data_IF_397592980148
#
_entry.id   IF_397592980148
#
_cell.length_a   1.000
_cell.length_b   1.000
_cell.length_c   1.000
_cell.angle_alpha   90.00
_cell.angle_beta   90.00
_cell.angle_gamma   90.00
#
_symmetry.space_group_name_H-M   'P 1'
#
loop_
_entity.id
_entity.type
_entity.pdbx_description
1 polymer ?
#
# COMPACT_ATOMS: atom_id res chain seq x y z
N UNK A 1 28.77 24.76 13.55
CA UNK A 1 27.89 24.16 12.39
C UNK A 1 28.67 23.04 11.24
N UNK A 2 29.51 22.09 11.94
CA UNK A 2 30.23 20.92 11.09
C UNK A 2 29.79 19.85 11.78
N UNK A 3 29.39 19.71 13.03
CA UNK A 3 29.01 18.56 13.57
C UNK A 3 27.94 17.43 12.93
N UNK A 4 26.99 18.51 13.18
CA UNK A 4 25.46 17.81 12.75
C UNK A 4 25.30 17.12 11.21
N UNK A 5 26.19 18.29 10.43
CA UNK A 5 25.97 18.11 9.21
C UNK A 5 26.76 16.33 8.76
N UNK A 6 27.88 16.40 9.30
CA UNK A 6 28.80 14.87 9.42
C UNK A 6 28.30 13.76 10.16
N UNK A 7 27.36 13.26 11.18
CA UNK A 7 26.47 12.92 11.17
C UNK A 7 25.29 12.25 10.50
N UNK A 8 24.86 13.44 9.83
CA UNK A 8 23.13 12.97 8.90
C UNK A 8 24.32 12.71 7.38
N UNK A 9 25.31 13.00 6.99
CA UNK A 9 26.10 12.10 6.33
C UNK A 9 26.97 10.89 6.36
N UNK A 10 27.40 10.56 7.30
CA UNK A 10 27.46 9.51 8.29
C UNK A 10 25.99 8.12 8.35
N UNK A 11 25.39 8.18 8.58
CA UNK A 11 24.23 7.62 8.79
C UNK A 11 23.41 7.42 7.40
N UNK A 12 23.22 8.32 6.10
CA UNK A 12 22.69 8.35 4.87
C UNK A 12 23.89 7.22 4.21
N UNK A 13 25.58 7.14 4.47
CA UNK A 13 26.16 6.35 3.75
C UNK A 13 26.32 4.70 4.63
N UNK A 14 25.99 4.53 5.73
CA UNK A 14 26.02 3.18 6.44
C UNK A 14 24.73 2.70 6.26
N UNK A 15 23.52 3.57 6.63
CA UNK A 15 21.97 2.71 5.82
C UNK A 15 22.32 2.18 4.65
N UNK A 16 22.70 3.08 3.76
CA UNK A 16 22.38 2.78 2.26
C UNK A 16 23.37 1.72 1.58
N UNK A 17 24.72 1.25 2.12
CA UNK A 17 25.51 0.59 1.96
C UNK A 17 24.68 -1.17 2.28
N UNK A 18 24.63 -0.93 3.48
CA UNK A 18 23.80 -2.26 4.54
C UNK A 18 22.67 -2.91 3.51
N UNK A 19 21.78 -1.66 3.28
CA UNK A 19 20.38 -2.17 2.62
C UNK A 19 20.75 -2.66 0.79
N UNK A 20 21.75 -2.26 0.28
CA UNK A 20 22.02 -2.33 -1.03
C UNK A 20 22.92 -3.88 -1.13
N UNK A 21 23.31 -4.27 -0.15
CA UNK A 21 23.58 -5.69 0.03
C UNK A 21 22.45 -6.70 0.29
N UNK A 22 22.01 -6.31 1.40
CA UNK A 22 20.76 -6.99 1.48
C UNK A 22 19.81 -7.33 0.48
N UNK A 23 19.42 -6.49 -0.53
CA UNK A 23 19.07 -6.12 -1.53
C UNK A 23 19.39 -7.74 -2.46
N UNK A 24 20.44 -6.93 -2.87
CA UNK A 24 21.75 -7.91 -3.89
C UNK A 24 21.72 -9.38 -3.20
N UNK A 25 21.57 -9.76 -2.01
CA UNK A 25 21.46 -11.19 -1.59
C UNK A 25 19.95 -11.77 -1.90
N UNK A 26 19.07 -11.19 -1.43
CA UNK A 26 17.42 -11.18 -1.72
C UNK A 26 17.14 -11.60 -3.28
N UNK A 27 18.09 -10.61 -4.50
CA UNK A 27 17.57 -10.63 -5.70
C UNK A 27 18.14 -11.66 -6.35
N UNK A 28 19.43 -11.72 -5.58
CA UNK A 28 20.31 -13.54 -5.88
C UNK A 28 19.41 -14.87 -5.57
N UNK A 29 18.69 -15.15 -4.76
CA UNK A 29 17.83 -15.95 -4.50
C UNK A 29 16.95 -16.16 -4.96
N UNK A 30 15.97 -15.09 -5.43
CA UNK A 30 14.64 -14.95 -5.94
C UNK A 30 15.30 -15.38 -7.99
N UNK A 31 15.87 -14.25 -8.41
CA UNK A 31 16.69 -15.05 -9.31
C UNK A 31 16.86 -16.43 -9.56
N UNK A 32 17.26 -17.01 -8.94
CA UNK A 32 18.09 -18.60 -8.63
C UNK A 32 16.35 -19.86 -8.31
N UNK A 33 15.58 -18.73 -7.66
CA UNK A 33 14.72 -19.94 -7.36
C UNK A 33 13.46 -19.63 -8.08
N UNK A 34 12.88 -18.51 -8.62
CA UNK A 34 11.43 -18.75 -9.56
C UNK A 34 11.58 -19.47 -10.45
N UNK A 35 12.28 -20.25 -11.84
CA UNK A 35 12.23 -20.70 -12.33
C UNK A 35 12.08 -21.88 -11.96
N UNK A 36 12.21 -22.75 -10.88
CA UNK A 36 12.14 -24.01 -10.53
C UNK A 36 10.63 -24.11 -10.80
N UNK A 37 10.16 -25.47 -11.02
CA UNK A 37 8.90 -26.05 -11.51
C UNK A 37 8.70 -26.80 -10.33
N UNK A 38 7.88 -26.01 -9.20
CA UNK A 38 7.55 -26.05 -7.87
C UNK A 38 6.21 -24.99 -7.75
N UNK A 39 5.30 -26.73 -7.23
CA UNK A 39 3.73 -25.77 -6.43
C UNK A 39 2.85 -25.53 -7.63
N UNK A 40 3.07 -25.92 -9.19
CA UNK A 40 1.89 -26.27 -9.95
C UNK A 40 0.23 -25.92 -9.74
N UNK A 41 0.07 -26.42 -8.56
CA UNK A 41 -1.20 -27.07 -8.04
C UNK A 41 -1.49 -25.61 -7.53
N UNK A 42 -0.75 -25.34 -6.54
CA UNK A 42 -0.97 -23.67 -6.10
C UNK A 42 -0.87 -22.46 -7.42
N UNK A 43 0.00 -22.36 -7.96
CA UNK A 43 -0.43 -22.05 -9.30
C UNK A 43 -1.14 -21.41 -9.80
N UNK A 44 -2.21 -22.98 -10.39
CA UNK A 44 -3.59 -23.19 -11.07
C UNK A 44 -4.45 -22.78 -10.27
N UNK A 45 -4.16 -22.82 -8.90
CA UNK A 45 -5.57 -22.34 -7.88
C UNK A 45 -5.48 -20.56 -8.34
N UNK A 46 -4.22 -20.10 -7.93
CA UNK A 46 -4.13 -18.35 -8.11
C UNK A 46 -4.57 -18.28 -9.37
N UNK A 47 -4.23 -18.35 -10.44
CA UNK A 47 -5.09 -18.20 -11.79
C UNK A 47 -6.46 -18.59 -11.76
N UNK A 48 -6.79 -18.90 -11.15
CA UNK A 48 -8.24 -19.27 -11.13
C UNK A 48 -9.12 -17.94 -9.92
N UNK A 49 -8.32 -17.93 -8.50
CA UNK A 49 -8.70 -16.82 -8.31
C UNK A 49 -8.77 -15.66 -9.14
N UNK A 50 -7.69 -15.03 -9.67
CA UNK A 50 -7.26 -14.29 -10.48
C UNK A 50 -8.66 -13.68 -11.39
N UNK A 51 -8.96 -14.68 -12.13
CA UNK A 51 -9.92 -15.18 -13.73
C UNK A 51 -11.24 -14.74 -12.27
N UNK A 52 -11.45 -15.10 -12.00
CA UNK A 52 -12.79 -14.92 -10.80
C UNK A 52 -12.84 -13.51 -10.35
N UNK A 53 -11.86 -12.54 -9.56
CA UNK A 53 -11.70 -11.69 -8.96
C UNK A 53 -11.84 -10.44 -10.48
N UNK A 54 -11.41 -10.56 -12.11
CA UNK A 54 -11.58 -9.88 -12.95
C UNK A 54 -12.64 -9.30 -13.52
N UNK A 55 -14.02 -10.63 -13.24
CA UNK A 55 -15.30 -10.71 -13.18
C UNK A 55 -15.93 -9.79 -11.92
N UNK A 56 -15.67 -9.70 -10.93
CA UNK A 56 -16.26 -9.39 -9.81
C UNK A 56 -15.87 -7.29 -9.78
N UNK A 57 -16.58 -6.49 -9.89
CA UNK A 57 -17.04 -5.19 -9.76
C UNK A 57 -16.28 -5.11 -8.33
N UNK A 58 -15.02 -5.07 -7.72
CA UNK A 58 -14.70 -4.68 -6.25
C UNK A 58 -15.12 -3.76 -5.87
N UNK A 59 -16.41 -3.41 -4.94
CA UNK A 59 -16.88 -2.14 -4.18
C UNK A 59 -15.95 -2.10 -2.94
N UNK A 60 -14.66 -0.90 -2.93
CA UNK A 60 -14.25 -0.71 -2.13
C UNK A 60 -14.71 0.18 -1.14
N UNK A 61 -14.87 -0.65 -0.13
CA UNK A 61 -15.73 -0.22 1.06
C UNK A 61 -14.51 0.60 2.47
N UNK A 62 -14.73 1.61 2.76
CA UNK A 62 -13.80 2.59 3.76
C UNK A 62 -12.60 2.62 3.28
N UNK A 63 -11.88 2.95 4.30
CA UNK A 63 -10.71 3.99 3.82
C UNK A 63 -9.90 3.09 3.49
N UNK A 64 -8.78 3.39 2.82
CA UNK A 64 -7.50 2.40 2.27
C UNK A 64 -6.31 3.24 3.02
N UNK A 65 -5.49 2.02 3.23
CA UNK A 65 -4.48 2.38 3.90
C UNK A 65 -2.97 3.31 3.10
N UNK A 66 -3.39 2.97 1.43
CA UNK A 66 -2.50 3.54 0.66
C UNK A 66 -2.84 5.49 0.79
N UNK A 67 -4.10 5.74 1.50
CA UNK A 67 -4.77 7.28 1.17
C UNK A 67 -4.35 7.93 2.53
N UNK A 68 -3.35 7.35 3.23
CA UNK A 68 -2.45 8.01 4.57
C UNK A 68 -0.98 8.71 4.34
N UNK A 69 -0.72 7.91 3.28
CA UNK A 69 0.67 7.69 2.44
C UNK A 69 0.81 9.21 1.66
N UNK A 70 -0.31 10.10 1.63
CA UNK A 70 -0.16 11.13 0.89
C UNK A 70 0.81 12.20 1.43
N UNK A 71 1.16 13.12 0.60
CA UNK A 71 2.25 14.64 1.19
C UNK A 71 1.13 15.18 1.99
N UNK A 72 1.66 15.84 3.09
CA UNK A 72 0.68 16.57 3.94
C UNK A 72 -0.24 17.44 3.26
N UNK A 73 0.79 18.49 2.58
CA UNK A 73 -0.07 19.55 1.60
C UNK A 73 -1.37 18.72 0.60
N UNK A 74 -1.53 17.01 0.30
CA UNK A 74 -2.28 16.96 -0.44
C UNK A 74 -3.53 16.04 0.33
N UNK A 75 -3.36 16.18 1.88
CA UNK A 75 -4.00 15.37 2.78
C UNK A 75 -5.26 17.10 3.07
N UNK A 76 -6.44 15.27 2.99
CA UNK A 76 -7.72 16.18 3.73
C UNK A 76 -8.39 15.25 4.57
N UNK A 77 -8.37 15.04 5.80
CA UNK A 77 -9.07 14.54 6.71
C UNK A 77 -10.63 14.36 6.15
N UNK A 78 -10.73 15.35 5.72
CA UNK A 78 -12.41 15.57 5.62
C UNK A 78 -12.75 14.37 4.30
N UNK A 79 -12.01 14.47 3.10
CA UNK A 79 -12.75 13.46 2.26
C UNK A 79 -12.24 12.09 2.76
N UNK A 80 -10.90 11.61 4.09
CA UNK A 80 -11.36 10.81 4.62
C UNK A 80 -12.21 10.28 5.39
N UNK A 81 -12.53 11.27 6.73
CA UNK A 81 -13.93 10.72 7.03
C UNK A 81 -14.87 10.55 6.08
N UNK A 82 -15.16 11.02 5.14
CA UNK A 82 -16.37 10.74 4.03
C UNK A 82 -16.43 10.02 3.56
N UNK A 83 -15.19 9.04 3.02
CA UNK A 83 -15.04 7.52 2.54
C UNK A 83 -15.36 6.71 3.43
N UNK A 84 -15.50 6.94 4.64
CA UNK A 84 -16.03 6.02 5.41
C UNK A 84 -17.67 5.61 5.79
N UNK A 85 -17.82 6.96 5.64
CA UNK A 85 -19.80 7.34 5.42
C UNK A 85 -20.17 6.72 4.39
N UNK A 86 -19.80 7.23 3.04
CA UNK A 86 -20.17 6.92 2.23
C UNK A 86 -19.29 6.07 1.30
N UNK A 87 -20.09 4.78 0.51
CA UNK A 87 -19.28 4.05 -0.56
C UNK A 87 -19.04 4.99 -1.76
N UNK A 88 -17.33 4.73 -1.96
CA UNK A 88 -16.99 5.59 -3.29
C UNK A 88 -17.53 5.06 -4.14
N UNK A 89 -17.69 5.86 -4.98
CA UNK A 89 -18.73 5.87 -6.65
C UNK A 89 -17.17 5.54 -7.28
N UNK A 90 -16.05 5.00 -7.07
CA UNK A 90 -14.97 4.47 -8.00
C UNK A 90 -15.40 3.72 -9.42
N UNK A 91 -15.10 4.62 -10.01
CA UNK A 91 -14.74 4.33 -11.63
C UNK A 91 -15.28 4.27 -12.48
N UNK A 92 -15.92 5.68 -12.81
CA UNK A 92 -17.13 5.89 -13.78
C UNK A 92 -16.63 7.04 -13.90
N UNK A 93 -15.24 7.62 -13.49
CA UNK A 93 -14.31 9.17 -13.98
C UNK A 93 -12.91 8.94 -14.79
N UNK A 94 -12.44 7.93 -14.55
CA UNK A 94 -10.81 6.99 -14.86
C UNK A 94 -10.81 6.93 -16.63
N UNK A 95 -10.12 7.51 -17.26
CA UNK A 95 -9.94 7.84 -18.07
C UNK A 95 -9.57 6.09 -18.97
N UNK A 96 -9.86 5.97 -20.39
CA UNK A 96 -9.49 4.54 -20.70
C UNK A 96 -7.58 4.60 -20.74
N UNK A 97 -7.54 5.76 -20.85
CA UNK A 97 -5.88 5.51 -21.22
C UNK A 97 -5.51 5.06 -19.68
N UNK A 98 -5.96 5.71 -18.41
CA UNK A 98 -5.46 5.43 -16.97
C UNK A 98 -5.68 4.13 -16.64
N UNK A 99 -6.86 3.60 -17.21
CA UNK A 99 -7.26 2.49 -17.15
C UNK A 99 -6.33 0.83 -17.46
N UNK A 100 -5.70 1.19 -18.90
CA UNK A 100 -4.95 -0.01 -19.50
C UNK A 100 -3.32 0.76 -18.87
N UNK A 101 -3.31 2.14 -18.16
CA UNK A 101 -2.18 1.81 -16.92
C UNK A 101 -2.27 0.87 -16.44
N UNK A 102 -3.47 1.04 -15.56
CA UNK A 102 -3.64 0.12 -14.31
C UNK A 102 -3.76 -1.56 -14.62
N UNK A 103 -4.43 -2.10 -15.50
CA UNK A 103 -4.63 -3.17 -16.14
C UNK A 103 -2.95 -3.65 -16.55
N UNK A 104 -2.12 -3.27 -17.10
CA UNK A 104 -0.67 -3.18 -17.30
C UNK A 104 0.28 -3.27 -15.72
N UNK A 105 -0.09 -2.76 -15.01
CA UNK A 105 0.17 -2.69 -13.84
C UNK A 105 -0.35 -4.09 -12.69
N UNK A 106 -2.08 -4.21 -13.09
CA UNK A 106 -2.16 -5.71 -12.59
C UNK A 106 -1.24 -6.87 -12.69
N UNK A 107 -1.07 -6.54 -14.83
CA UNK A 107 -0.55 -8.02 -14.59
C UNK A 107 0.99 -7.97 -14.27
N UNK A 108 1.75 -7.13 -14.19
CA UNK A 108 3.11 -7.14 -13.36
C UNK A 108 2.87 -7.69 -11.88
N UNK A 109 2.12 -7.20 -11.67
CA UNK A 109 1.75 -7.68 -9.72
C UNK A 109 1.61 -9.35 -9.54
N UNK A 110 0.47 -9.73 -11.14
CA UNK A 110 0.10 -11.19 -11.37
C UNK A 110 1.30 -11.89 -11.71
N UNK A 111 2.32 -11.29 -12.25
CA UNK A 111 3.31 -12.05 -12.62
C UNK A 111 4.25 -12.52 -11.64
N UNK A 112 4.73 -11.62 -10.74
CA UNK A 112 5.61 -11.53 -9.34
C UNK A 112 5.07 -12.32 -8.47
N UNK A 113 3.60 -12.64 -8.56
CA UNK A 113 3.15 -13.00 -7.25
C UNK A 113 2.81 -14.98 -7.81
N UNK A 114 2.69 -14.79 -9.08
CA UNK A 114 2.87 -16.19 -10.19
C UNK A 114 4.23 -16.85 -9.65
N UNK A 115 5.21 -16.06 -9.51
CA UNK A 115 6.60 -16.44 -9.45
C UNK A 115 6.91 -16.86 -8.09
N UNK A 116 6.25 -15.90 -6.80
CA UNK A 116 6.60 -16.45 -5.38
C UNK A 116 5.90 -17.83 -4.94
N UNK A 117 4.68 -17.65 -6.06
CA UNK A 117 4.34 -19.26 -5.57
C UNK A 117 4.69 -20.38 -5.94
N UNK A 118 4.82 -20.12 -7.55
CA UNK A 118 6.17 -21.23 -8.10
C UNK A 118 7.26 -21.83 -7.21
N UNK A 119 7.96 -20.81 -6.98
CA UNK A 119 9.10 -20.79 -6.07
C UNK A 119 8.80 -21.69 -4.37
N UNK A 120 7.57 -21.45 -4.12
CA UNK A 120 7.24 -21.99 -2.53
C UNK A 120 7.20 -20.68 -1.97
N UNK A 121 7.65 -19.86 -1.93
CA UNK A 121 7.54 -18.63 -0.79
C UNK A 121 6.21 -18.00 -0.56
N UNK A 122 5.22 -17.96 -1.41
CA UNK A 122 3.86 -17.65 -1.44
C UNK A 122 2.82 -18.46 -1.43
N UNK A 123 1.36 -18.43 -0.51
CA UNK A 123 0.88 -19.40 -1.22
C UNK A 123 -0.45 -17.94 -1.70
N UNK A 124 -1.54 -19.04 -2.77
CA UNK A 124 -2.53 -18.48 -3.55
C UNK A 124 -3.68 -17.55 -2.67
N UNK A 125 -3.76 -18.43 -1.13
CA UNK A 125 -4.77 -17.58 -0.63
C UNK A 125 -4.08 -16.88 0.49
N UNK A 126 -2.67 -16.20 0.47
CA UNK A 126 -2.04 -15.75 0.65
C UNK A 126 -1.87 -13.46 0.48
N UNK A 127 -2.55 -13.90 -1.04
CA UNK A 127 -2.03 -12.58 -2.17
C UNK A 127 -3.24 -12.00 -2.70
N UNK A 128 -2.91 -10.69 -2.32
CA UNK A 128 -4.26 -10.03 -3.04
C UNK A 128 -5.37 -9.69 -1.94
N UNK A 129 -5.38 -10.47 -0.55
CA UNK A 129 -6.34 -10.27 -0.03
C UNK A 129 -6.54 -9.40 1.26
N UNK A 130 -7.67 -8.41 0.37
CA UNK A 130 -7.96 -7.40 1.50
C UNK A 130 -7.69 -7.67 3.23
N UNK A 131 -7.56 -7.05 3.40
CA UNK A 131 -7.31 -6.99 4.83
C UNK A 131 -7.91 -5.51 5.68
N UNK A 132 -8.56 -5.91 6.75
CA UNK A 132 -9.07 -5.05 7.50
C UNK A 132 -8.44 -4.97 9.11
N UNK A 133 -8.17 -3.90 9.36
CA UNK A 133 -8.01 -2.96 10.95
C UNK A 133 -9.11 -2.81 11.32
N UNK A 134 -9.93 -3.27 12.13
CA UNK A 134 -11.33 -2.73 12.88
C UNK A 134 -11.33 -1.70 13.74
N UNK A 135 -9.60 -1.29 14.45
CA UNK A 135 -9.90 0.18 15.09
C UNK A 135 -9.76 0.92 14.37
N UNK A 136 -9.15 1.16 13.56
CA UNK A 136 -8.63 2.09 12.46
C UNK A 136 -9.90 2.65 11.10
N UNK A 137 -10.79 1.60 10.90
CA UNK A 137 -11.64 1.02 10.21
C UNK A 137 -10.68 1.21 8.82
N UNK A 138 -9.86 0.65 8.46
CA UNK A 138 -8.67 0.80 7.41
C UNK A 138 -8.57 -0.48 6.79
N UNK A 139 -9.25 -0.74 5.78
CA UNK A 139 -8.40 -1.92 4.34
C UNK A 139 -6.73 -1.46 4.55
N UNK A 140 -6.79 -2.63 3.75
CA UNK A 140 -5.13 -2.82 2.92
C UNK A 140 -4.75 -4.03 2.52
N UNK A 141 -4.24 -3.89 1.41
CA UNK A 141 -3.90 -5.18 0.66
C UNK A 141 -2.33 -5.69 0.78
N UNK A 142 -1.74 -6.15 0.90
CA UNK A 142 -0.21 -6.46 0.40
C UNK A 142 -0.17 -6.96 -0.45
N UNK A 143 0.59 -7.06 -1.53
CA UNK A 143 0.62 -7.29 -3.11
C UNK A 143 0.80 -8.78 -2.76
N UNK A 144 2.62 -8.84 -1.92
CA UNK A 144 2.98 -10.38 -1.42
C UNK A 144 2.85 -10.34 -0.06
N UNK A 145 2.89 -11.40 0.44
CA UNK A 145 3.04 -12.04 1.88
C UNK A 145 3.83 -13.59 1.51
N UNK A 146 4.94 -13.54 2.17
CA UNK A 146 6.23 -14.29 2.04
C UNK A 146 7.07 -14.72 3.21
N UNK A 147 7.54 -16.06 2.38
CA UNK A 147 8.49 -16.77 3.96
C UNK A 147 9.62 -16.92 2.62
N UNK A 148 11.05 -16.45 2.78
CA UNK A 148 12.32 -16.98 2.10
C UNK A 148 13.32 -16.98 3.09
N UNK A 149 12.86 -18.39 3.94
CA UNK A 149 13.87 -19.03 5.32
C UNK A 149 15.94 -18.60 4.53
N UNK A 150 15.92 -18.87 3.33
CA UNK A 150 17.50 -18.48 2.79
C UNK A 150 17.88 -16.68 3.15
N UNK A 151 16.67 -16.00 3.06
CA UNK A 151 16.86 -14.66 3.20
C UNK A 151 16.86 -13.78 4.72
N UNK A 152 15.48 -14.80 5.16
CA UNK A 152 14.88 -13.84 6.71
C UNK A 152 14.05 -15.44 6.88
N UNK A 153 14.20 -15.28 8.97
CA UNK A 153 13.48 -16.78 9.55
C UNK A 153 12.55 -15.75 9.95
N UNK A 154 11.26 -15.09 9.32
CA UNK A 154 9.88 -15.05 9.27
C UNK A 154 9.17 -14.29 8.02
N UNK A 155 7.82 -13.93 8.28
CA UNK A 155 7.32 -13.64 7.42
C UNK A 155 7.53 -12.00 6.61
N UNK A 156 7.66 -11.93 5.15
CA UNK A 156 7.82 -10.50 5.12
C UNK A 156 6.99 -9.80 4.33
N UNK A 157 6.27 -8.76 3.80
CA UNK A 157 5.65 -8.18 3.45
C UNK A 157 6.26 -7.78 1.83
N UNK A 158 6.11 -7.83 0.31
CA UNK A 158 6.52 -7.13 -0.64
C UNK A 158 5.22 -6.82 -1.36
N UNK A 159 6.06 -4.91 -2.10
CA UNK A 159 5.11 -4.21 -2.23
C UNK A 159 5.84 -4.32 -3.69
N UNK A 160 4.96 -4.17 -4.59
CA UNK A 160 5.50 -4.31 -6.24
C UNK A 160 5.41 -2.69 -6.55
N UNK A 161 5.93 -2.30 -7.14
CA UNK A 161 5.83 -1.30 -8.53
C UNK A 161 6.01 -1.34 -9.77
N UNK A 162 5.38 -1.04 -10.75
CA UNK A 162 5.39 -0.97 -12.37
C UNK A 162 5.99 0.54 -12.19
N UNK A 163 7.01 0.80 -13.07
CA UNK A 163 7.81 2.04 -13.40
C UNK A 163 7.92 1.88 -14.49
N UNK A 164 8.19 3.01 -15.37
CA UNK A 164 8.84 3.49 -17.07
C UNK A 164 10.17 3.01 -16.84
N UNK A 165 10.99 2.86 -17.70
CA UNK A 165 12.86 2.78 -17.80
C UNK A 165 12.76 4.10 -17.65
N UNK A 166 12.83 5.43 -17.89
CA UNK A 166 13.21 6.63 -17.54
C UNK A 166 13.19 6.73 -15.61
N UNK A 167 12.17 6.20 -15.11
CA UNK A 167 11.97 6.01 -13.60
C UNK A 167 13.13 5.46 -12.84
N UNK A 168 12.75 4.08 -13.44
CA UNK A 168 13.78 3.13 -13.05
C UNK A 168 15.24 3.41 -13.38
N UNK A 169 15.99 4.20 -14.11
CA UNK A 169 17.17 4.12 -14.34
C UNK A 169 17.88 5.43 -13.23
N UNK A 170 16.79 6.32 -12.73
CA UNK A 170 16.67 7.53 -11.97
C UNK A 170 16.75 7.44 -10.88
N UNK A 171 15.50 6.12 -10.09
CA UNK A 171 15.22 5.94 -9.30
C UNK A 171 16.64 5.02 -8.37
N UNK A 172 16.73 5.72 -7.25
CA UNK A 172 17.30 5.21 -6.11
C UNK A 172 16.38 4.30 -4.62
N UNK A 173 15.33 5.14 -4.83
CA UNK A 173 14.07 4.51 -4.04
C UNK A 173 12.90 5.03 -4.46
N UNK A 174 11.97 4.08 -4.09
CA UNK A 174 10.12 4.89 -4.75
C UNK A 174 9.73 5.25 -3.92
N UNK A 175 9.63 7.09 -4.20
CA UNK A 175 9.13 7.48 -3.44
C UNK A 175 7.91 7.71 -2.16
N UNK A 176 6.88 6.45 -2.57
CA UNK A 176 5.95 6.27 -1.88
C UNK A 176 5.91 4.68 -0.84
N UNK A 177 6.44 4.20 -2.16
CA UNK A 177 6.34 2.19 -2.00
C UNK A 177 7.20 2.31 -0.39
N UNK A 178 8.22 2.91 -0.07
CA UNK A 178 8.66 2.35 1.23
C UNK A 178 7.73 2.78 2.32
N UNK A 179 6.76 3.69 2.28
CA UNK A 179 6.06 4.24 3.47
C UNK A 179 4.59 3.28 3.13
N UNK A 180 4.32 3.00 2.38
CA UNK A 180 3.25 1.82 2.46
C UNK A 180 3.76 0.80 2.86
N UNK A 181 4.96 0.03 2.73
CA UNK A 181 5.34 -0.41 2.85
C UNK A 181 5.42 -0.92 4.78
N UNK A 182 5.80 -0.04 5.06
CA UNK A 182 6.39 0.69 6.65
C UNK A 182 4.58 0.36 7.25
N UNK A 183 3.57 0.56 6.93
CA UNK A 183 2.26 0.85 7.07
C UNK A 183 1.64 -0.70 6.89
N UNK A 184 2.06 -1.08 6.28
CA UNK A 184 1.63 -3.07 6.24
C UNK A 184 2.21 -3.43 6.90
N UNK A 185 3.70 -3.70 6.85
CA UNK A 185 4.34 -4.32 8.11
C UNK A 185 3.53 -4.12 9.40
N UNK A 186 3.84 -2.81 10.00
CA UNK A 186 2.82 -2.20 11.44
C UNK A 186 1.31 -2.38 11.57
N UNK A 187 0.80 -2.72 10.54
CA UNK A 187 -1.06 -3.42 10.24
C UNK A 187 -0.37 -4.91 10.78
N UNK A 188 0.20 -5.57 9.78
CA UNK A 188 0.50 -7.12 10.12
C UNK A 188 0.74 -7.35 11.57
N UNK A 189 1.95 -7.09 11.89
CA UNK A 189 2.35 -6.92 13.23
C UNK A 189 1.47 -6.33 14.45
N UNK A 190 0.36 -5.77 13.99
CA UNK A 190 -0.82 -5.38 15.44
C UNK A 190 -1.78 -6.07 14.67
N UNK A 191 -2.10 -6.16 13.63
CA UNK A 191 -3.10 -7.98 13.60
C UNK A 191 -2.78 -9.04 14.15
N UNK A 192 -1.26 -9.98 13.98
CA UNK A 192 -1.16 -11.00 14.51
C UNK A 192 -0.74 -10.34 16.28
N UNK A 193 -0.51 -9.84 16.59
CA UNK A 193 -0.09 -9.12 18.27
C UNK A 193 -1.75 -9.31 18.69
N UNK A 194 -2.85 -9.17 18.41
CA UNK A 194 -4.62 -8.93 18.52
C UNK A 194 -4.91 -9.90 18.77
N UNK A 195 -4.16 -11.03 18.01
CA UNK A 195 -4.65 -12.46 18.02
C UNK A 195 -3.77 -13.38 18.91
N UNK A 196 -2.95 -13.00 19.43
CA UNK A 196 -1.77 -13.52 20.17
C UNK A 196 -0.73 -14.34 19.27
N UNK A 197 -0.71 -14.51 17.96
CA UNK A 197 -0.03 -15.03 17.27
C UNK A 197 1.20 -14.86 16.72
N UNK A 198 1.86 -13.84 17.17
CA UNK A 198 2.75 -12.64 16.86
C UNK A 198 4.05 -13.38 17.47
N UNK A 199 5.11 -13.76 16.57
CA UNK A 199 6.35 -14.38 17.32
C UNK A 199 7.50 -13.63 17.54
N UNK A 200 7.36 -12.35 17.66
CA UNK A 200 8.49 -11.44 17.43
C UNK A 200 9.12 -11.35 16.33
N UNK A 201 9.41 -11.95 15.10
CA UNK A 201 9.81 -11.63 13.58
C UNK A 201 8.99 -11.32 12.83
N UNK A 202 7.83 -12.10 12.64
CA UNK A 202 7.48 -11.54 11.39
C UNK A 202 6.90 -10.21 11.00
N UNK A 203 7.12 -10.22 10.03
CA UNK A 203 6.65 -8.56 9.31
C UNK A 203 7.81 -7.71 9.70
N UNK A 204 9.00 -7.61 10.20
CA UNK A 204 9.91 -7.01 10.77
C UNK A 204 11.08 -6.79 9.87
N UNK A 205 10.62 -7.23 8.68
CA UNK A 205 11.47 -7.34 7.22
C UNK A 205 10.68 -7.07 5.77
N UNK A 206 10.80 -6.69 5.28
CA UNK A 206 9.71 -6.35 4.13
C UNK A 206 10.91 -5.79 2.80
N UNK A 207 10.04 -5.78 1.35
CA UNK A 207 11.08 -5.17 0.49
C UNK A 207 9.93 -4.48 -0.49
N UNK A 208 10.71 -3.43 -1.66
CA UNK A 208 9.63 -3.40 -2.49
C UNK A 208 10.89 -3.69 -3.52
N UNK A 209 9.53 -4.59 -4.60
CA UNK A 209 10.09 -4.85 -6.24
C UNK A 209 9.50 -3.79 -6.79
N UNK A 210 10.74 -2.62 -7.49
CA UNK A 210 10.20 -2.18 -8.85
C UNK A 210 10.66 -2.51 -10.05
N UNK A 211 9.63 -2.91 -10.84
CA UNK A 211 10.53 -3.62 -12.24
C UNK A 211 9.70 -2.44 -13.48
N UNK A 212 10.52 -2.58 -14.09
CA UNK A 212 10.99 -2.06 -15.31
C UNK A 212 9.91 -2.45 -16.68
N UNK A 213 8.69 -1.91 -16.49
CA UNK A 213 7.48 -2.49 -17.33
C UNK A 213 7.73 -2.95 -19.09
N UNK A 214 9.24 -2.06 -19.52
CA UNK A 214 9.52 -2.16 -20.52
C UNK A 214 10.85 -3.05 -21.35
N UNK A 215 11.52 -2.56 -20.29
CA UNK A 215 12.57 -3.52 -20.55
C UNK A 215 12.77 -5.53 -19.63
N UNK A 216 11.75 -5.27 -18.49
CA UNK A 216 11.89 -6.32 -17.92
C UNK A 216 12.97 -6.39 -16.18
N UNK A 217 13.95 -5.50 -15.93
CA UNK A 217 14.49 -5.61 -15.58
C UNK A 217 13.76 -5.19 -13.87
N UNK A 218 14.51 -5.76 -12.65
CA UNK A 218 14.01 -5.30 -11.37
C UNK A 218 14.90 -4.67 -10.72
N UNK A 219 14.63 -4.33 -9.59
CA UNK A 219 15.35 -3.57 -8.64
C UNK A 219 14.29 -3.88 -7.19
N UNK A 220 15.41 -4.36 -6.24
CA UNK A 220 15.00 -4.62 -4.98
C UNK A 220 15.39 -3.29 -3.69
N UNK A 221 14.31 -2.91 -3.10
CA UNK A 221 15.07 -2.34 -1.93
C UNK A 221 14.29 -2.93 -0.45
N UNK A 222 15.19 -3.79 0.52
CA UNK A 222 14.90 -4.06 1.52
C UNK A 222 14.52 -2.86 2.52
N UNK A 223 13.97 -3.39 3.42
CA UNK A 223 13.60 -2.40 4.47
C UNK A 223 13.05 -3.27 6.00
N UNK A 224 13.77 -2.70 6.89
CA UNK A 224 13.39 -3.22 8.19
C UNK A 224 12.25 -2.46 8.72
N UNK A 225 11.53 -3.01 9.76
CA UNK A 225 10.36 -2.49 10.24
C UNK A 225 10.48 -1.33 10.85
N UNK A 226 10.58 0.23 10.79
CA UNK A 226 10.97 0.97 11.97
C UNK A 226 9.24 2.43 12.16
N UNK A 227 9.11 1.72 13.51
CA UNK A 227 8.04 2.34 14.20
C UNK A 227 7.93 4.01 13.82
N UNK A 228 9.04 4.53 14.48
CA UNK A 228 9.15 6.02 14.21
C UNK A 228 8.49 6.33 12.46
N UNK A 229 9.15 5.59 11.44
CA UNK A 229 8.14 5.53 10.14
C UNK A 229 6.53 5.48 10.07
N UNK A 230 6.38 4.88 10.84
CA UNK A 230 4.73 5.29 11.10
C UNK A 230 3.68 5.61 12.06
N UNK A 231 4.74 6.89 12.79
CA UNK A 231 3.39 7.59 13.69
C UNK A 231 2.96 8.77 12.84
N UNK A 232 3.25 9.44 12.01
CA UNK A 232 2.33 10.24 11.42
C UNK A 232 1.47 9.76 10.47
N UNK A 233 1.33 7.97 10.52
CA UNK A 233 0.10 7.29 9.94
C UNK A 233 -0.59 7.28 10.72
N UNK A 234 -0.25 6.73 11.92
CA UNK A 234 -1.18 6.12 13.24
C UNK A 234 -1.64 7.73 13.44
N UNK A 235 -1.20 8.88 13.71
CA UNK A 235 -2.00 10.01 14.13
C UNK A 235 -3.07 10.27 13.05
N UNK A 236 -3.09 10.00 12.22
CA UNK A 236 -3.43 10.50 10.72
C UNK A 236 -5.03 9.58 11.26
N UNK A 237 -4.38 8.40 11.28
CA UNK A 237 -5.44 7.43 11.26
C UNK A 237 -6.68 7.44 12.53
N UNK A 238 -5.54 7.91 13.86
CA UNK A 238 -6.74 8.54 15.25
C UNK A 238 -7.63 10.00 14.85
N UNK A 239 -6.53 10.39 14.41
CA UNK A 239 -7.35 11.69 13.73
C UNK A 239 -8.52 11.14 13.33
N UNK A 240 -8.69 10.51 12.05
CA UNK A 240 -10.03 9.90 11.32
C UNK A 240 -10.79 9.45 12.05
N UNK A 241 -10.47 8.57 13.02
CA UNK A 241 -10.99 7.82 13.79
C UNK A 241 -12.36 8.40 14.78
N UNK A 242 -11.56 9.71 15.26
CA UNK A 242 -12.17 10.76 16.56
C UNK A 242 -13.00 11.70 15.16
N UNK A 243 -12.87 12.10 14.29
CA UNK A 243 -13.73 12.86 13.79
C UNK A 243 -14.74 11.83 13.01
N UNK A 244 -14.61 10.40 12.70
CA UNK A 244 -15.46 9.76 12.49
C UNK A 244 -16.70 9.15 13.84
N UNK A 245 -15.95 9.13 14.87
CA UNK A 245 -16.89 9.26 15.77
C UNK A 245 -17.78 9.91 16.22
N UNK A 246 -16.84 11.69 16.20
CA UNK A 246 -17.59 12.47 16.18
C UNK A 246 -19.27 12.96 15.25
N UNK A 247 -19.14 12.08 13.65
CA UNK A 247 -19.49 12.48 12.95
C UNK A 247 -21.37 11.57 13.72
N UNK A 248 -21.09 10.40 14.40
CA UNK A 248 -22.16 9.85 14.18
C UNK A 248 -22.93 10.13 15.79
N UNK A 249 -21.94 10.36 16.64
CA UNK A 249 -22.21 10.89 18.39
C UNK A 249 -22.72 12.23 18.35
N UNK A 250 -22.60 13.61 17.31
CA UNK A 250 -22.58 14.68 17.69
C UNK A 250 -23.18 15.22 16.65
N UNK A 251 -23.55 14.54 15.48
CA UNK A 251 -23.80 15.20 14.09
C UNK A 251 -23.15 16.18 13.83
N UNK A 252 -21.52 15.90 13.67
CA UNK A 252 -20.56 17.29 13.10
C UNK A 252 -19.91 16.53 12.31
N UNK A 253 -19.51 17.27 11.21
CA UNK A 253 -18.65 16.81 10.20
C UNK A 253 -17.56 17.87 9.93
N UNK A 254 -16.06 16.80 10.40
CA UNK A 254 -14.92 17.77 10.13
C UNK A 254 -14.65 19.13 9.11
N UNK A 255 -14.29 20.07 9.36
CA UNK A 255 -14.38 21.48 8.73
C UNK A 255 -13.54 21.09 6.98
N UNK A 256 -13.75 21.63 5.99
CA UNK A 256 -13.29 21.17 5.00
C UNK A 256 -11.96 22.29 5.23
N UNK A 257 -10.12 21.59 4.47
CA UNK A 257 -9.00 22.81 5.13
C UNK A 257 -9.27 23.65 4.17
N UNK A 258 -8.37 24.66 4.91
CA UNK A 258 -8.38 26.07 3.95
C UNK A 258 -8.10 26.04 2.58
N UNK A 259 -7.44 25.50 2.07
CA UNK A 259 -7.18 25.10 0.66
C UNK A 259 -8.64 24.60 -0.38
N UNK A 260 -9.27 24.10 0.48
CA UNK A 260 -10.47 23.64 -0.40
C UNK A 260 -12.17 24.74 -0.19
N UNK A 261 -10.94 25.54 -0.97
CA UNK A 261 -12.42 27.07 -1.20
C UNK A 261 -13.72 26.90 -2.10
N UNK A 262 -13.16 25.93 -2.99
CA UNK A 262 -14.20 26.07 -4.24
C UNK A 262 -14.16 24.45 -4.59
N UNK A 263 -15.18 23.69 -4.99
CA UNK A 263 -15.30 22.48 -5.78
C UNK A 263 -14.07 22.34 -6.70
N UNK A 264 -14.42 23.60 -7.33
CA UNK A 264 -13.56 23.70 -8.65
C UNK A 264 -12.13 23.29 -8.48
N UNK A 265 -11.74 23.54 -7.28
CA UNK A 265 -10.13 23.68 -7.05
C UNK A 265 -9.62 22.07 -7.61
N UNK A 266 -8.36 21.95 -8.66
CA UNK A 266 -7.90 20.87 -9.22
C UNK A 266 -7.82 19.77 -8.04
N UNK A 267 -7.50 20.00 -6.27
CA UNK A 267 -7.57 19.16 -5.57
C UNK A 267 -8.87 18.41 -5.42
N UNK A 268 -9.99 19.57 -5.09
CA UNK A 268 -11.64 19.00 -5.04
C UNK A 268 -12.24 18.24 -6.20
N UNK A 269 -11.86 18.91 -7.36
CA UNK A 269 -11.96 18.55 -8.69
C UNK A 269 -11.99 17.06 -8.89
N UNK A 270 -10.99 16.65 -8.47
CA UNK A 270 -10.44 15.15 -8.78
C UNK A 270 -10.30 14.11 -7.25
N UNK A 271 -11.15 14.81 -6.14
CA UNK A 271 -11.59 14.15 -5.51
C UNK A 271 -12.50 13.19 -4.92
N UNK A 272 -12.64 11.85 -5.15
CA UNK A 272 -14.08 11.05 -5.22
C UNK A 272 -14.61 11.38 -4.22
N UNK A 273 -14.45 12.35 -3.20
CA UNK A 273 -15.61 12.63 -1.96
C UNK A 273 -15.51 14.08 -2.42
N UNK A 274 -15.92 14.45 -3.79
CA UNK A 274 -16.35 16.12 -3.84
C UNK A 274 -17.78 16.15 -4.33
N UNK A 275 -18.69 15.47 -4.50
CA UNK A 275 -19.78 15.44 -4.19
C UNK A 275 -20.74 15.47 -3.20
N UNK A 276 -20.32 14.35 -2.11
CA UNK A 276 -20.40 14.64 -0.89
C UNK A 276 -20.21 15.51 0.10
N UNK A 277 -19.04 15.70 0.09
CA UNK A 277 -18.29 17.35 0.73
C UNK A 277 -18.80 17.95 0.17
N UNK A 278 -19.17 19.16 -1.43
CA UNK A 278 -20.07 19.95 -1.64
C UNK A 278 -21.44 19.84 -1.32
N UNK A 279 -22.05 18.28 -1.62
CA UNK A 279 -23.34 18.43 -1.61
C UNK A 279 -24.06 18.99 -3.26
N UNK A 280 -22.85 18.46 -4.05
CA UNK A 280 -23.25 19.05 -5.73
C UNK A 280 -24.20 17.71 -6.00
N UNK A 281 -25.40 17.52 -6.69
CA UNK A 281 -26.23 16.23 -7.14
C UNK A 281 -26.91 15.81 -6.46
N UNK A 282 -26.37 15.63 -4.84
CA UNK A 282 -26.57 14.49 -3.79
C UNK A 282 -27.58 15.26 -3.11
N UNK A 283 -28.64 14.76 -2.90
CA UNK A 283 -29.87 15.33 -1.92
C UNK A 283 -29.35 15.43 -0.35
N UNK A 284 -30.34 16.29 0.30
CA UNK A 284 -29.36 16.18 1.94
C UNK A 284 -29.03 15.26 2.00
N UNK A 285 -27.01 14.98 2.44
CA UNK A 285 -26.40 13.52 3.01
C UNK A 285 -27.39 13.49 3.86
N UNK A 286 -28.18 12.24 3.61
CA UNK A 286 -28.18 11.40 5.00
C UNK A 286 -27.19 10.95 5.84
N UNK A 287 -26.87 11.29 6.50
CA UNK A 287 -25.89 9.61 7.70
C UNK A 287 -27.16 8.19 7.33
N UNK A 288 -26.55 7.93 6.89
CA UNK A 288 -27.16 6.25 7.35
C UNK A 288 -26.32 5.63 8.30
N UNK A 289 -27.07 5.48 9.42
CA UNK A 289 -26.83 4.49 10.46
C UNK A 289 -26.85 2.96 9.90
#
# INVERSE_FOLDING_TARGET
MGIVSNIKKQARNNGTKIQSSEAANLEKILNKTFYLDKNIKEETKFVKQVMTRGLESQERVGLHASALIVKEKDYCVRSQVLSLIYKQLQGEQVSVGLKRIFEEGNAIHEKWQRLFIRAGYSKADDLDVTQFNDYYKISYTPDIICEIPEFYDGKMIGEIKSVNTFQFQRMVHHPSAGKQLQWYMFLNILKEKEKGTWNGKDYKKGFVLNDDKNTQDFKLEVYDFDKEKVIDFIDRAETIKYHYDRVFKEKKMVKRPEFAKSPTIKKCESCAMRDACWNIGMGRVKINN
#
